data_IF_319529595068
#
_entry.id   IF_319529595068
#
_cell.length_a   1.000
_cell.length_b   1.000
_cell.length_c   1.000
_cell.angle_alpha   90.00
_cell.angle_beta   90.00
_cell.angle_gamma   90.00
#
_symmetry.space_group_name_H-M   'P 1'
#
loop_
_entity.id
_entity.type
_entity.pdbx_description
1 polymer ?
#
# COMPACT_ATOMS: atom_id res chain seq x y z
N UNK A 1 14.60 -35.58 -25.52
CA UNK A 1 13.64 -34.38 -25.42
C UNK A 1 13.08 -34.59 -24.46
N UNK A 2 12.56 -33.62 -23.36
CA UNK A 2 12.26 -33.66 -21.55
C UNK A 2 10.69 -33.43 -22.33
N UNK A 3 9.99 -35.08 -22.18
CA UNK A 3 8.41 -34.86 -22.69
C UNK A 3 7.50 -33.93 -21.84
N UNK A 4 6.58 -33.52 -22.31
CA UNK A 4 5.32 -33.12 -21.54
C UNK A 4 4.85 -32.67 -20.09
N UNK A 5 6.17 -31.67 -20.10
CA UNK A 5 5.06 -30.63 -18.86
C UNK A 5 4.15 -30.02 -19.37
N UNK A 6 3.21 -30.80 -18.77
CA UNK A 6 1.41 -30.25 -19.39
C UNK A 6 1.27 -28.93 -18.82
N UNK A 7 0.47 -27.86 -19.88
CA UNK A 7 0.01 -26.96 -19.02
C UNK A 7 -0.78 -26.48 -17.34
N UNK A 8 -1.59 -28.02 -17.57
CA UNK A 8 -2.53 -28.16 -16.23
C UNK A 8 -1.23 -28.72 -15.23
N UNK A 9 -0.39 -29.46 -15.34
CA UNK A 9 0.66 -29.87 -14.67
C UNK A 9 1.20 -28.87 -13.83
N UNK A 10 1.65 -27.88 -14.66
CA UNK A 10 2.43 -26.29 -14.45
C UNK A 10 1.75 -25.54 -13.81
N UNK A 11 -0.26 -25.28 -13.56
CA UNK A 11 -1.09 -25.11 -13.53
C UNK A 11 -1.09 -25.45 -11.68
N UNK A 12 -0.98 -26.41 -11.82
CA UNK A 12 -1.35 -27.77 -10.26
C UNK A 12 0.13 -27.25 -9.58
N UNK A 13 0.90 -27.23 -10.21
CA UNK A 13 2.54 -27.15 -9.07
C UNK A 13 2.53 -26.03 -8.87
N UNK A 14 2.12 -24.61 -9.62
CA UNK A 14 2.28 -23.18 -8.98
C UNK A 14 1.58 -22.84 -7.97
N UNK A 15 0.24 -23.47 -7.72
CA UNK A 15 -0.91 -23.66 -7.01
C UNK A 15 -0.22 -24.44 -5.99
N UNK A 16 0.39 -25.53 -5.61
CA UNK A 16 0.81 -26.35 -4.58
C UNK A 16 2.11 -25.30 -3.81
N UNK A 17 2.66 -24.94 -4.79
CA UNK A 17 3.49 -23.99 -4.00
C UNK A 17 3.01 -22.34 -3.60
N UNK A 18 1.78 -21.85 -3.86
CA UNK A 18 0.98 -20.83 -3.29
C UNK A 18 1.70 -20.12 -4.40
N UNK A 19 1.93 -20.31 -5.33
CA UNK A 19 2.60 -19.50 -6.61
C UNK A 19 2.06 -18.65 -7.18
N UNK A 20 0.81 -17.22 -6.86
CA UNK A 20 0.06 -16.67 -7.74
C UNK A 20 0.44 -15.96 -8.27
N UNK A 21 1.94 -15.23 -8.32
CA UNK A 21 2.43 -14.46 -9.23
C UNK A 21 3.61 -15.17 -9.93
N UNK A 22 4.12 -14.52 -10.26
CA UNK A 22 5.57 -15.42 -11.30
C UNK A 22 6.15 -14.36 -12.61
N UNK A 23 7.35 -14.76 -12.66
CA UNK A 23 8.31 -14.42 -13.39
C UNK A 23 9.39 -15.19 -14.20
N UNK A 24 9.45 -15.44 -15.42
CA UNK A 24 9.97 -16.38 -16.60
C UNK A 24 11.02 -16.98 -15.97
N UNK A 25 11.50 -16.19 -15.11
CA UNK A 25 12.78 -16.80 -14.67
C UNK A 25 12.94 -17.48 -13.18
N UNK A 26 11.53 -17.20 -12.57
CA UNK A 26 11.07 -17.90 -11.17
C UNK A 26 10.87 -19.37 -12.56
N UNK A 27 9.72 -19.08 -13.15
CA UNK A 27 9.61 -20.50 -13.57
C UNK A 27 10.40 -21.39 -14.16
N UNK A 28 11.44 -20.85 -14.42
CA UNK A 28 12.82 -21.38 -15.17
C UNK A 28 13.19 -22.60 -14.20
N UNK A 29 13.59 -21.50 -13.22
CA UNK A 29 14.24 -22.30 -11.72
C UNK A 29 13.88 -23.33 -11.03
N UNK A 30 12.19 -23.37 -10.84
CA UNK A 30 11.38 -24.08 -10.25
C UNK A 30 11.21 -25.84 -11.02
N UNK A 31 11.26 -25.22 -12.54
CA UNK A 31 10.89 -26.57 -12.82
C UNK A 31 12.64 -26.76 -14.13
N UNK A 32 13.90 -26.44 -13.58
CA UNK A 32 14.89 -26.46 -14.56
C UNK A 32 14.85 -26.53 -15.81
N UNK A 33 13.97 -25.50 -16.38
CA UNK A 33 14.20 -25.34 -18.06
C UNK A 33 15.05 -24.26 -18.01
N UNK A 34 15.14 -24.29 -19.77
CA UNK A 34 15.96 -23.23 -20.20
C UNK A 34 14.62 -22.23 -20.59
N UNK A 35 15.24 -20.56 -20.65
CA UNK A 35 14.40 -19.46 -21.09
C UNK A 35 13.21 -19.79 -22.01
N UNK A 36 13.71 -20.16 -23.35
CA UNK A 36 13.14 -20.67 -24.48
C UNK A 36 12.22 -21.60 -24.32
N UNK A 37 12.61 -22.85 -23.06
CA UNK A 37 11.43 -23.41 -23.23
C UNK A 37 10.12 -22.79 -22.53
N UNK A 38 10.82 -22.26 -21.44
CA UNK A 38 9.77 -21.17 -20.65
C UNK A 38 8.61 -20.69 -21.75
N UNK A 39 9.49 -19.53 -22.34
CA UNK A 39 8.46 -19.23 -23.44
C UNK A 39 7.76 -19.59 -23.83
N UNK A 40 7.86 -21.02 -24.46
CA UNK A 40 7.34 -21.75 -25.19
C UNK A 40 5.85 -22.24 -24.56
N UNK A 41 6.53 -23.09 -23.23
CA UNK A 41 5.40 -23.04 -22.25
C UNK A 41 4.63 -21.64 -21.58
N UNK A 42 4.75 -20.55 -21.55
CA UNK A 42 3.78 -19.60 -21.03
C UNK A 42 2.68 -19.25 -22.39
N UNK A 43 3.27 -19.77 -23.65
CA UNK A 43 2.63 -19.20 -24.66
C UNK A 43 1.38 -20.23 -24.58
N UNK A 44 1.47 -21.97 -24.71
CA UNK A 44 0.64 -22.80 -23.96
C UNK A 44 -0.18 -22.83 -22.78
N UNK A 45 0.34 -21.91 -22.00
CA UNK A 45 -0.50 -21.80 -20.54
C UNK A 45 -1.29 -20.22 -21.07
N UNK A 46 -0.85 -19.52 -21.63
CA UNK A 46 -1.84 -18.33 -22.38
C UNK A 46 -3.18 -18.69 -22.93
N UNK A 47 -2.45 -19.73 -24.15
CA UNK A 47 -3.80 -20.15 -24.87
C UNK A 47 -4.82 -21.20 -24.50
N UNK A 48 -4.64 -22.00 -23.31
CA UNK A 48 -5.32 -22.49 -22.54
C UNK A 48 -5.85 -21.21 -21.13
N UNK A 49 -6.03 -20.16 -21.29
CA UNK A 49 -5.99 -19.84 -20.15
C UNK A 49 -5.45 -19.56 -18.67
N UNK A 50 -4.90 -20.20 -18.47
CA UNK A 50 -3.94 -20.98 -17.43
C UNK A 50 -3.55 -19.94 -16.70
N UNK A 51 -2.87 -18.64 -17.15
CA UNK A 51 -2.16 -17.28 -17.14
C UNK A 51 -2.51 -16.50 -17.60
N UNK A 52 -2.30 -14.84 -16.78
CA UNK A 52 -2.55 -13.81 -17.63
C UNK A 52 -1.32 -13.07 -17.49
N UNK A 53 -0.90 -12.27 -18.31
CA UNK A 53 0.25 -11.80 -18.47
C UNK A 53 -0.35 -10.33 -17.81
N UNK A 54 0.23 -9.23 -16.23
CA UNK A 54 -0.11 -8.13 -15.85
C UNK A 54 0.72 -6.92 -16.44
N UNK A 55 2.19 -7.12 -16.23
CA UNK A 55 2.79 -6.47 -17.27
C UNK A 55 3.89 -7.37 -17.68
N UNK A 56 4.60 -6.91 -18.62
CA UNK A 56 5.52 -7.31 -19.43
C UNK A 56 6.65 -8.26 -18.57
N UNK A 57 6.27 -9.68 -19.03
CA UNK A 57 7.54 -10.49 -17.85
C UNK A 57 6.77 -10.79 -16.58
N UNK A 58 5.47 -10.89 -16.18
CA UNK A 58 4.85 -10.64 -14.60
C UNK A 58 3.54 -11.32 -15.05
N UNK A 59 3.58 -12.76 -14.38
CA UNK A 59 2.22 -13.48 -15.09
C UNK A 59 1.59 -14.02 -13.70
N UNK A 60 -0.09 -13.82 -13.54
CA UNK A 60 -0.67 -14.22 -12.49
C UNK A 60 -1.07 -15.62 -13.03
N UNK A 61 -1.39 -16.95 -12.17
CA UNK A 61 -2.12 -18.02 -12.59
C UNK A 61 -3.43 -17.74 -12.18
N UNK A 62 -4.44 -18.22 -13.50
CA UNK A 62 -5.72 -17.48 -13.20
C UNK A 62 -6.94 -18.98 -14.02
N UNK A 63 -6.08 -20.17 -14.60
CA UNK A 63 -7.19 -20.84 -14.96
C UNK A 63 -7.69 -21.84 -14.10
N UNK A 64 -7.03 -21.70 -12.68
CA UNK A 64 -8.19 -23.19 -11.68
C UNK A 64 -8.83 -22.47 -10.29
N UNK A 65 -8.73 -20.81 -10.33
CA UNK A 65 -9.55 -19.98 -9.51
C UNK A 65 -9.36 -18.77 -10.21
N UNK A 66 -9.70 -18.33 -11.27
CA UNK A 66 -9.70 -16.81 -11.47
C UNK A 66 -10.27 -16.05 -10.67
N UNK A 67 -11.52 -16.18 -9.81
CA UNK A 67 -12.03 -15.09 -9.57
C UNK A 67 -11.29 -14.94 -8.46
N UNK A 68 -10.61 -15.74 -7.32
CA UNK A 68 -9.78 -15.77 -6.24
C UNK A 68 -8.40 -14.46 -6.68
N UNK A 69 -7.80 -14.76 -8.01
CA UNK A 69 -6.52 -14.06 -7.99
C UNK A 69 -7.11 -12.30 -8.26
N UNK A 70 -7.83 -12.57 -9.42
CA UNK A 70 -8.56 -11.22 -10.22
C UNK A 70 -9.31 -10.61 -8.91
N UNK A 71 -9.74 -10.67 -8.29
CA UNK A 71 -10.53 -10.16 -7.16
C UNK A 71 -9.89 -9.47 -6.10
N UNK A 72 -8.31 -9.66 -6.14
CA UNK A 72 -7.22 -8.95 -5.14
C UNK A 72 -6.28 -7.75 -5.63
N UNK A 73 -6.65 -6.99 -5.55
CA UNK A 73 -6.14 -5.88 -6.04
C UNK A 73 -4.69 -5.92 -5.43
N UNK A 74 -4.86 -6.13 -3.96
CA UNK A 74 -3.75 -6.07 -3.27
C UNK A 74 -2.72 -6.56 -3.01
N UNK A 75 -3.15 -8.13 -3.36
CA UNK A 75 -2.22 -9.26 -3.68
C UNK A 75 -1.19 -8.65 -5.33
N UNK A 76 -1.97 -8.60 -6.16
CA UNK A 76 -0.99 -8.31 -7.71
C UNK A 76 -0.54 -7.05 -7.29
N UNK A 77 -1.18 -5.54 -6.71
CA UNK A 77 -0.49 -4.24 -6.30
C UNK A 77 0.81 -4.56 -5.98
N UNK A 78 1.04 -5.58 -4.23
CA UNK A 78 2.08 -6.03 -3.86
C UNK A 78 3.98 -6.56 -4.56
N UNK A 79 2.95 -7.38 -5.76
CA UNK A 79 3.87 -8.00 -6.45
C UNK A 79 4.65 -7.58 -7.64
N UNK A 80 4.11 -6.51 -7.85
CA UNK A 80 4.05 -5.77 -9.14
C UNK A 80 5.85 -5.34 -8.89
N UNK A 81 5.99 -4.64 -8.39
CA UNK A 81 7.31 -4.85 -8.14
C UNK A 81 8.29 -5.12 -6.59
N UNK A 82 9.32 -5.12 -6.51
CA UNK A 82 9.98 -5.75 -5.10
C UNK A 82 11.21 -4.72 -4.85
N UNK A 83 11.83 -4.53 -3.43
CA UNK A 83 10.83 -4.83 -2.77
C UNK A 83 9.82 -3.83 -2.46
N UNK A 84 8.50 -4.07 -1.95
CA UNK A 84 7.18 -2.77 -1.79
C UNK A 84 6.57 -3.30 -0.57
N UNK A 85 5.25 -2.41 -0.54
CA UNK A 85 4.32 -2.85 0.51
C UNK A 85 3.03 -2.34 0.39
N UNK A 86 1.67 -2.79 0.24
CA UNK A 86 0.91 -1.91 0.18
C UNK A 86 0.60 -0.72 1.07
N UNK A 87 0.33 0.86 1.25
CA UNK A 87 0.41 1.29 2.24
C UNK A 87 -0.84 2.85 1.37
N UNK A 88 -0.44 3.65 2.56
CA UNK A 88 -1.23 5.22 1.79
C UNK A 88 -3.14 4.22 2.39
N UNK A 89 -3.74 4.99 1.56
CA UNK A 89 -5.31 4.34 1.23
C UNK A 89 -5.96 3.11 1.21
N UNK A 90 -5.17 2.48 0.62
CA UNK A 90 -5.15 1.06 0.36
C UNK A 90 -4.95 0.40 1.82
N UNK A 91 -3.74 0.38 2.78
CA UNK A 91 -3.86 0.10 3.85
C UNK A 91 -4.91 0.82 4.87
N UNK A 92 -5.38 1.92 4.97
CA UNK A 92 -6.04 2.53 5.44
C UNK A 92 -7.61 1.82 5.30
N UNK A 93 -7.99 1.39 4.43
CA UNK A 93 -9.43 0.71 3.92
C UNK A 93 -8.95 -0.79 4.89
N UNK A 94 -7.96 -1.23 4.37
CA UNK A 94 -7.48 -2.71 4.76
C UNK A 94 -8.16 -3.14 6.15
N UNK A 95 -7.44 -2.07 6.90
CA UNK A 95 -7.78 -1.78 8.79
C UNK A 95 -9.35 -0.99 9.07
N UNK A 96 -9.80 -0.72 7.68
CA UNK A 96 -10.96 -0.54 7.92
C UNK A 96 -11.32 1.16 8.73
N UNK A 97 -9.74 1.68 8.78
CA UNK A 97 -9.95 3.22 9.43
C UNK A 97 -10.61 4.22 8.43
N UNK A 98 -11.22 3.59 7.30
CA UNK A 98 -11.76 4.43 5.90
C UNK A 98 -12.79 3.69 5.22
N UNK A 99 -14.02 4.04 5.47
CA UNK A 99 -15.00 3.43 4.28
C UNK A 99 -14.74 3.62 3.11
N UNK A 100 -14.34 4.80 2.99
CA UNK A 100 -13.72 5.02 1.48
C UNK A 100 -13.11 4.03 0.66
N UNK A 101 -13.73 3.17 -0.41
CA UNK A 101 -13.16 2.58 -1.25
C UNK A 101 -12.37 2.69 -1.95
N UNK A 102 -10.80 2.87 -2.16
CA UNK A 102 -9.77 3.40 -3.04
C UNK A 102 -10.20 2.65 -4.35
N UNK A 103 -10.72 3.65 -5.82
CA UNK A 103 -10.69 2.89 -7.25
C UNK A 103 -9.03 2.82 -7.63
N UNK A 104 -7.84 3.47 -6.83
CA UNK A 104 -6.07 3.12 -6.74
C UNK A 104 -5.81 2.00 -5.77
N UNK A 105 -5.32 1.42 -6.04
CA UNK A 105 -4.45 0.57 -4.88
C UNK A 105 -2.86 1.47 -5.01
N UNK A 106 -2.53 1.98 -3.68
CA UNK A 106 -1.23 2.10 -3.40
C UNK A 106 -0.11 1.18 -2.79
N UNK A 107 0.72 1.74 -3.36
CA UNK A 107 2.15 0.92 -3.00
C UNK A 107 3.25 1.46 -2.85
N UNK A 108 3.56 1.70 -1.56
CA UNK A 108 5.24 2.07 -1.32
C UNK A 108 6.37 0.60 -1.94
N UNK A 109 7.11 1.76 -2.35
CA UNK A 109 8.96 0.78 -2.56
C UNK A 109 9.85 1.96 -2.88
N UNK A 110 10.85 1.36 -2.76
CA UNK A 110 12.27 1.77 -2.80
C UNK A 110 12.36 2.05 -4.19
N UNK A 111 12.08 1.30 -5.57
CA UNK A 111 12.39 1.13 -6.52
C UNK A 111 11.33 2.69 -7.45
N UNK A 112 11.45 2.88 -8.46
CA UNK A 112 10.80 3.89 -9.67
C UNK A 112 10.08 2.73 -10.20
N UNK A 113 8.75 2.67 -10.46
CA UNK A 113 8.02 2.43 -10.79
C UNK A 113 6.84 2.88 -11.34
N UNK A 114 6.49 3.00 -13.03
CA UNK A 114 5.39 3.45 -13.29
C UNK A 114 4.13 2.91 -13.05
N UNK A 115 2.90 3.63 -13.20
CA UNK A 115 1.50 3.65 -12.64
C UNK A 115 1.36 1.70 -13.62
N UNK A 116 0.58 0.96 -12.99
CA UNK A 116 -0.09 0.12 -13.65
C UNK A 116 -1.36 0.25 -13.98
N UNK A 117 -2.04 -0.48 -15.19
CA UNK A 117 -3.48 -0.58 -15.44
C UNK A 117 -3.61 -2.01 -15.51
N UNK A 118 -4.67 -2.39 -15.05
CA UNK A 118 -4.69 -4.30 -15.07
C UNK A 118 -6.20 -4.24 -15.07
N UNK A 119 -6.86 -4.57 -16.00
CA UNK A 119 -8.97 -4.69 -16.29
C UNK A 119 -8.61 -3.18 -15.69
N UNK A 120 -9.89 -3.29 -14.75
CA UNK A 120 -10.77 -2.30 -14.01
C UNK A 120 -9.42 -1.77 -13.04
N UNK A 121 -8.32 -2.41 -12.20
CA UNK A 121 -7.76 -2.28 -11.23
C UNK A 121 -6.54 -0.95 -11.90
N UNK A 122 -5.81 0.19 -10.73
CA UNK A 122 -5.63 1.21 -11.01
C UNK A 122 -4.57 0.55 -10.16
N UNK A 123 -3.07 0.60 -10.06
CA UNK A 123 -1.72 0.38 -9.51
C UNK A 123 -1.21 1.60 -9.39
N UNK A 124 -0.78 2.56 -8.48
CA UNK A 124 -0.10 3.68 -7.96
C UNK A 124 1.44 3.17 -7.03
N UNK A 125 2.28 3.35 -7.50
CA UNK A 125 3.55 3.34 -6.81
C UNK A 125 4.42 4.42 -6.45
N UNK A 126 4.51 4.54 -5.10
CA UNK A 126 5.37 5.67 -4.80
C UNK A 126 6.48 5.57 -4.02
N UNK A 127 7.46 5.88 -5.03
CA UNK A 127 8.90 5.87 -4.81
C UNK A 127 9.07 6.50 -2.93
N UNK A 128 10.05 5.43 -2.21
CA UNK A 128 9.92 5.86 -0.87
C UNK A 128 11.49 6.06 -0.41
N UNK A 129 12.12 7.15 0.25
CA UNK A 129 13.75 6.83 0.76
C UNK A 129 13.54 5.70 1.71
N UNK A 130 15.08 4.62 1.52
CA UNK A 130 15.12 3.71 2.18
C UNK A 130 14.43 3.77 3.84
N UNK A 131 14.94 4.82 4.33
CA UNK A 131 14.94 5.12 5.89
C UNK A 131 13.54 5.41 6.16
N UNK A 132 12.29 5.48 5.56
CA UNK A 132 10.69 5.33 5.15
C UNK A 132 10.13 4.07 4.99
N UNK A 133 10.90 3.17 4.29
CA UNK A 133 10.96 1.95 4.02
C UNK A 133 10.59 0.83 5.44
N UNK A 134 9.99 0.75 6.79
CA UNK A 134 9.75 -0.14 7.69
C UNK A 134 8.33 -0.13 8.15
N UNK A 135 7.85 -0.88 8.81
CA UNK A 135 6.82 -1.00 9.65
C UNK A 135 5.47 -1.64 8.46
N UNK A 136 5.86 -2.72 8.10
CA UNK A 136 5.08 -3.66 7.52
C UNK A 136 5.12 -5.02 7.25
N UNK A 137 3.85 -5.86 7.25
CA UNK A 137 4.41 -7.10 7.76
C UNK A 137 3.03 -8.13 6.35
N UNK A 138 4.03 -9.07 6.48
CA UNK A 138 3.03 -10.41 5.66
C UNK A 138 1.12 -10.71 6.44
N UNK A 139 0.12 -10.29 5.62
CA UNK A 139 -0.55 -10.74 5.92
C UNK A 139 -1.48 -11.77 5.39
N UNK A 140 -2.10 -12.72 4.96
CA UNK A 140 -3.22 -13.31 3.93
C UNK A 140 -4.20 -12.15 3.47
N UNK A 141 -5.06 -11.87 2.40
CA UNK A 141 -6.23 -11.87 2.28
C UNK A 141 -7.03 -12.30 1.14
N UNK A 142 -8.30 -13.60 2.06
CA UNK A 142 -8.29 -14.92 1.37
C UNK A 142 -7.19 -15.85 1.73
N UNK A 143 -6.67 -16.44 0.89
CA UNK A 143 -5.55 -17.35 0.79
C UNK A 143 -4.27 -16.71 0.09
N UNK A 144 -4.13 -15.28 -0.84
CA UNK A 144 -3.61 -14.86 -1.26
C UNK A 144 -2.20 -13.93 -0.43
N UNK A 145 -1.00 -14.39 -0.16
CA UNK A 145 0.22 -13.08 0.44
C UNK A 145 0.08 -12.08 0.45
N UNK A 146 -0.24 -10.88 0.88
CA UNK A 146 0.00 -9.48 0.88
C UNK A 146 0.94 -9.02 1.62
N UNK A 147 1.63 -7.91 1.55
CA UNK A 147 2.86 -7.32 2.12
C UNK A 147 2.08 -6.06 2.18
N UNK A 148 2.00 -5.94 3.19
CA UNK A 148 1.33 -4.47 4.01
C UNK A 148 1.87 -3.33 5.05
N UNK A 149 1.88 -2.01 5.09
CA UNK A 149 1.77 -1.38 6.14
C UNK A 149 1.31 -2.09 7.64
N UNK A 150 1.95 -2.12 8.59
CA UNK A 150 1.28 -2.14 9.87
C UNK A 150 0.27 -0.93 9.83
N UNK A 151 -1.01 -1.14 10.96
CA UNK A 151 -1.82 0.49 11.14
C UNK A 151 -0.85 1.65 11.79
N UNK A 152 0.52 1.58 12.69
CA UNK A 152 0.97 3.02 13.23
C UNK A 152 1.60 3.67 11.36
N UNK A 153 1.82 2.62 10.45
CA UNK A 153 2.93 2.70 9.54
C UNK A 153 1.72 3.48 8.07
N UNK A 154 0.72 2.73 8.37
CA UNK A 154 -0.52 3.39 7.10
C UNK A 154 -0.63 4.84 7.24
N UNK A 155 -0.94 4.81 9.17
CA UNK A 155 -1.22 6.25 9.08
C UNK A 155 0.05 7.57 9.22
N UNK A 156 1.10 7.19 9.28
CA UNK A 156 2.40 7.81 9.34
C UNK A 156 2.48 8.38 7.43
N UNK A 157 2.63 7.06 6.73
CA UNK A 157 2.60 7.28 5.38
C UNK A 157 1.71 8.00 4.98
N UNK A 158 0.01 8.04 5.14
CA UNK A 158 -0.18 8.88 4.70
C UNK A 158 -0.66 9.74 5.24
N UNK A 159 0.00 10.58 6.50
CA UNK A 159 -0.17 11.68 6.54
C UNK A 159 1.27 12.66 5.98
N UNK A 160 2.50 11.65 5.45
CA UNK A 160 3.82 11.84 5.01
C UNK A 160 3.42 12.55 3.68
N UNK A 161 2.30 12.04 3.09
CA UNK A 161 1.76 11.92 1.53
C UNK A 161 0.45 11.94 1.70
N UNK A 162 -0.11 12.98 1.99
CA UNK A 162 -1.92 13.19 1.93
C UNK A 162 -2.46 12.83 0.88
N UNK A 163 -1.71 13.64 -0.31
CA UNK A 163 -2.58 13.14 -1.46
C UNK A 163 -2.73 11.78 -2.28
N UNK A 164 -2.18 10.32 -1.46
CA UNK A 164 -2.39 9.47 -1.68
C UNK A 164 -2.91 8.79 -0.79
N UNK A 165 -3.58 8.82 0.02
CA UNK A 165 -4.74 8.66 1.10
C UNK A 165 -6.21 9.97 1.13
N UNK A 166 -6.33 10.57 -0.07
CA UNK A 166 -7.66 11.53 -0.38
C UNK A 166 -7.33 13.03 0.61
N UNK A 167 -6.44 13.37 0.95
CA UNK A 167 -6.05 14.85 1.24
C UNK A 167 -6.12 14.48 3.00
N UNK A 168 -5.29 15.81 3.78
CA UNK A 168 -5.17 15.64 5.05
C UNK A 168 -6.54 15.37 6.01
N UNK A 169 -8.03 15.97 5.73
CA UNK A 169 -9.14 15.67 5.89
C UNK A 169 -9.64 13.99 5.91
N UNK A 170 -9.03 13.56 4.92
CA UNK A 170 -9.16 11.63 5.08
C UNK A 170 -8.34 10.73 5.92
N UNK A 171 -6.87 11.62 5.92
CA UNK A 171 -6.39 11.12 6.84
C UNK A 171 -6.34 10.84 8.15
N UNK A 172 -7.09 12.44 8.81
CA UNK A 172 -7.10 12.89 10.07
C UNK A 172 -8.63 11.80 10.23
N UNK A 173 -9.40 11.69 9.43
CA UNK A 173 -10.65 10.97 10.05
C UNK A 173 -10.10 9.05 9.95
N UNK A 174 -9.28 8.90 9.36
CA UNK A 174 -8.38 7.52 9.33
C UNK A 174 -7.53 7.41 10.99
N UNK A 175 -6.95 8.40 10.90
CA UNK A 175 -6.26 8.18 12.45
C UNK A 175 -7.86 8.85 13.82
N UNK A 176 -8.45 9.60 13.55
CA UNK A 176 -9.18 9.35 14.31
C UNK A 176 -10.17 7.81 14.86
N UNK A 177 -10.26 6.86 13.22
CA UNK A 177 -10.72 5.72 13.61
C UNK A 177 -9.91 4.48 14.51
N UNK A 178 -8.28 4.74 13.78
CA UNK A 178 -7.74 4.06 14.33
C UNK A 178 -7.18 4.09 15.82
N UNK A 179 -7.40 5.55 16.17
CA UNK A 179 -7.63 5.45 17.63
C UNK A 179 -7.84 5.06 18.90
N UNK A 180 -8.95 4.37 18.75
CA UNK A 180 -9.69 3.44 19.31
C UNK A 180 -9.38 2.54 19.77
N UNK A 181 -8.15 1.48 19.13
CA UNK A 181 -7.48 0.57 19.30
C UNK A 181 -6.03 0.61 19.20
N UNK A 182 -5.53 1.72 18.45
CA UNK A 182 -4.04 2.06 18.53
C UNK A 182 -2.79 1.88 19.68
N UNK A 183 -2.06 1.87 19.23
CA UNK A 183 -0.57 2.03 19.74
C UNK A 183 0.26 3.16 19.49
N UNK A 184 -0.27 4.21 20.28
CA UNK A 184 -0.04 5.29 20.19
C UNK A 184 1.47 5.75 20.51
N UNK A 185 2.27 5.33 21.55
CA UNK A 185 3.68 5.29 21.64
C UNK A 185 4.23 4.54 19.94
N UNK A 186 3.99 3.48 19.85
CA UNK A 186 4.49 3.10 18.30
C UNK A 186 3.80 4.20 17.25
N UNK A 187 3.05 5.04 17.33
CA UNK A 187 3.12 5.95 16.19
C UNK A 187 3.80 6.80 16.18
N UNK A 188 4.30 7.22 17.52
CA UNK A 188 4.90 8.00 17.74
C UNK A 188 6.38 7.93 17.29
N UNK A 189 7.17 7.12 17.97
CA UNK A 189 7.82 6.09 17.32
C UNK A 189 8.48 6.22 15.60
N UNK A 190 7.17 5.58 14.51
CA UNK A 190 7.07 5.33 13.58
C UNK A 190 7.61 7.07 12.84
N UNK A 191 6.51 8.09 13.53
CA UNK A 191 6.66 9.32 13.05
C UNK A 191 8.30 9.80 12.99
N UNK A 192 8.74 9.62 14.09
CA UNK A 192 9.83 10.37 14.61
C UNK A 192 11.16 9.41 13.90
N UNK A 193 10.60 7.94 13.09
CA UNK A 193 11.37 7.82 12.27
C UNK A 193 11.88 7.78 11.00
N UNK A 194 10.64 8.26 10.38
CA UNK A 194 9.92 9.05 9.20
C UNK A 194 11.27 10.02 9.02
N UNK A 195 11.42 11.09 10.38
CA UNK A 195 12.51 11.84 10.33
C UNK A 195 12.01 13.14 9.39
N UNK A 196 10.71 13.42 9.45
CA UNK A 196 9.66 14.48 8.65
C UNK A 196 9.09 15.13 9.98
N UNK A 197 10.21 16.68 10.44
CA UNK A 197 9.66 17.59 11.18
C UNK A 197 8.07 17.96 11.55
N UNK A 198 7.42 18.30 9.76
CA UNK A 198 6.52 18.60 9.54
C UNK A 198 5.21 17.70 9.78
N UNK A 199 5.53 16.49 9.11
CA UNK A 199 4.76 15.45 10.04
C UNK A 199 4.46 15.16 11.30
N UNK A 200 5.50 15.34 12.11
CA UNK A 200 5.44 15.50 13.97
C UNK A 200 4.47 16.24 14.24
N UNK A 201 4.66 17.70 13.43
CA UNK A 201 4.00 18.99 13.75
C UNK A 201 2.43 18.48 13.39
N UNK A 202 1.96 18.01 11.85
CA UNK A 202 0.80 17.66 11.77
C UNK A 202 0.32 16.72 12.76
N UNK A 203 1.11 15.33 12.86
CA UNK A 203 0.57 14.62 14.35
C UNK A 203 0.10 14.66 15.22
N UNK A 204 0.90 15.77 15.60
CA UNK A 204 1.06 16.35 17.30
C UNK A 204 -0.22 17.14 17.15
N UNK A 205 -0.80 17.74 16.32
CA UNK A 205 -1.81 18.81 16.17
C UNK A 205 -3.13 17.94 16.20
N UNK A 206 -3.13 16.75 15.45
CA UNK A 206 -4.26 16.44 15.60
C UNK A 206 -4.88 15.59 16.35
N UNK A 207 -3.87 14.82 16.72
CA UNK A 207 -3.59 14.15 18.30
C UNK A 207 -4.36 14.79 19.26
N UNK A 208 -3.58 16.05 19.74
CA UNK A 208 -4.23 16.87 20.52
C UNK A 208 -5.31 17.29 20.56
N UNK A 209 -5.91 17.81 18.79
CA UNK A 209 -7.30 17.89 18.63
C UNK A 209 -8.55 16.60 19.02
N UNK A 210 -8.35 15.72 18.74
CA UNK A 210 -8.77 14.55 19.32
C UNK A 210 -8.70 14.48 20.62
N UNK A 211 -8.34 15.22 21.49
CA UNK A 211 -8.40 14.95 22.69
C UNK A 211 -7.25 13.27 23.53
N UNK A 212 -6.27 13.32 22.58
CA UNK A 212 -4.92 12.45 22.51
C UNK A 212 -3.61 12.72 22.49
N UNK A 213 -3.26 14.07 23.47
CA UNK A 213 -2.25 14.78 24.36
C UNK A 213 -0.80 13.66 24.38
N UNK A 214 0.13 14.32 23.22
CA UNK A 214 1.03 13.34 23.36
C UNK A 214 2.81 14.29 23.44
N UNK A 215 3.62 13.07 24.06
CA UNK A 215 4.89 14.18 23.84
C UNK A 215 5.80 13.20 23.00
N UNK A 216 6.96 14.02 23.20
CA UNK A 216 8.22 13.36 22.51
C UNK A 216 7.98 12.76 21.15
N UNK A 217 6.90 13.38 19.98
CA UNK A 217 7.16 13.89 18.95
C UNK A 217 8.14 14.96 18.90
N UNK A 218 8.87 14.87 17.79
CA UNK A 218 10.23 15.41 16.92
C UNK A 218 8.98 16.24 15.83
N UNK A 219 8.98 17.67 16.58
CA UNK A 219 8.23 18.66 15.18
C UNK A 219 9.12 19.72 14.73
N UNK A 220 8.40 20.62 13.72
CA UNK A 220 8.54 21.53 13.07
C UNK A 220 9.35 22.92 13.96
N UNK A 221 10.64 23.17 13.39
CA UNK A 221 10.54 24.81 14.53
C UNK A 221 9.94 26.10 13.66
N UNK A 222 9.65 25.55 12.86
CA UNK A 222 9.14 26.94 11.54
C UNK A 222 7.70 26.40 11.37
N UNK A 223 6.40 27.18 11.70
CA UNK A 223 5.32 26.80 10.84
C UNK A 223 5.10 26.16 9.98
N UNK A 224 4.51 25.07 9.88
CA UNK A 224 3.69 23.80 8.48
C UNK A 224 2.39 23.67 8.64
N UNK A 225 2.30 23.94 7.14
CA UNK A 225 0.78 23.67 6.79
C UNK A 225 -0.19 22.47 6.99
N UNK A 226 -0.94 22.60 7.96
CA UNK A 226 -1.78 21.23 8.41
C UNK A 226 -2.04 20.21 7.04
N UNK A 227 -2.24 20.85 5.74
CA UNK A 227 -2.81 20.18 4.48
C UNK A 227 -1.54 21.17 3.73
N UNK A 228 -1.05 20.59 3.15
CA UNK A 228 0.22 20.69 2.44
C UNK A 228 -0.15 21.00 0.96
N UNK A 229 -1.49 20.62 0.86
CA UNK A 229 -2.11 20.92 -0.68
C UNK A 229 -3.04 21.85 -0.91
N UNK A 230 -2.69 22.68 0.60
CA UNK A 230 -3.72 24.10 0.43
C UNK A 230 -3.33 25.13 0.63
N UNK A 231 -3.38 26.61 0.26
CA UNK A 231 -3.35 27.77 0.49
C UNK A 231 -2.86 27.83 2.23
N UNK A 232 -1.54 28.62 2.80
CA UNK A 232 -1.52 28.53 4.03
C UNK A 232 -2.27 29.53 4.86
N UNK A 233 -3.39 29.23 4.64
CA UNK A 233 -4.92 30.63 5.40
C UNK A 233 -5.16 29.91 6.64
N UNK A 234 -5.23 30.41 8.03
CA UNK A 234 -5.89 30.00 8.71
C UNK A 234 -5.11 30.33 9.89
N UNK A 235 -5.39 30.72 11.50
CA UNK A 235 -4.52 30.32 12.84
C UNK A 235 -2.94 29.71 12.26
N UNK A 236 -2.20 29.74 13.23
CA UNK A 236 -1.41 28.92 13.74
C UNK A 236 -1.24 28.33 14.94
N UNK A 237 -1.28 27.21 15.01
CA UNK A 237 -0.71 26.63 16.30
C UNK A 237 0.22 26.68 16.87
N UNK A 238 0.51 27.66 17.79
CA UNK A 238 1.99 27.56 18.49
C UNK A 238 2.62 26.79 19.30
N UNK A 239 1.89 25.25 19.95
CA UNK A 239 2.06 24.50 20.40
C UNK A 239 3.17 23.64 18.80
N UNK A 240 2.80 23.06 18.51
CA UNK A 240 2.80 22.07 17.27
C UNK A 240 3.54 23.21 15.51
N UNK A 241 3.49 24.38 16.03
CA UNK A 241 3.63 25.18 15.04
C UNK A 241 2.59 24.83 13.32
N UNK A 242 1.55 24.72 13.50
CA UNK A 242 0.70 24.11 12.59
C UNK A 242 -0.01 25.17 11.89
N UNK A 243 -0.19 25.63 10.96
CA UNK A 243 -0.98 26.75 10.59
C UNK A 243 -2.05 25.69 9.92
N UNK A 244 -2.91 26.31 10.69
CA UNK A 244 -4.96 25.50 10.77
C UNK A 244 -4.99 25.76 9.55
N UNK A 245 -4.82 24.93 8.14
CA UNK A 245 -5.55 25.85 6.75
C UNK A 245 -6.55 24.69 6.06
N UNK A 246 -6.99 24.20 7.07
CA UNK A 246 -8.44 23.51 7.25
C UNK A 246 -9.24 23.53 7.76
N UNK A 247 -10.99 23.90 7.38
CA UNK A 247 -11.76 23.86 8.05
C UNK A 247 -11.90 22.58 9.55
N UNK A 248 -12.32 23.23 10.37
CA UNK A 248 -12.27 21.53 11.65
C UNK A 248 -13.71 20.82 11.00
N UNK A 249 -14.49 21.21 10.67
CA UNK A 249 -16.01 20.47 9.94
C UNK A 249 -15.28 19.29 9.40
N UNK A 250 -14.31 19.18 8.50
CA UNK A 250 -13.74 18.53 7.18
C UNK A 250 -12.81 17.43 8.14
N UNK A 251 -11.96 18.01 9.26
CA UNK A 251 -11.40 17.08 10.39
C UNK A 251 -12.53 16.24 11.00
N UNK A 252 -13.68 16.70 11.65
CA UNK A 252 -14.50 15.89 12.42
C UNK A 252 -15.44 14.96 11.81
N UNK A 253 -15.95 15.76 10.30
CA UNK A 253 -17.43 14.71 9.33
C UNK A 253 -17.02 13.66 9.47
N UNK A 254 -18.48 12.94 9.94
CA UNK A 254 -18.57 11.51 9.94
C UNK A 254 -18.31 10.99 8.42
N UNK A 255 -17.83 10.52 7.94
CA UNK A 255 -17.60 9.72 6.58
C UNK A 255 -19.14 10.33 6.20
N UNK A 256 -19.44 10.41 4.84
CA UNK A 256 -21.02 10.26 4.36
C UNK A 256 -20.96 8.59 4.43
N UNK A 257 -21.58 8.11 5.05
CA UNK A 257 -21.94 6.26 4.81
C UNK A 257 -22.81 6.23 3.90
#
# INVERSE_FOLDING_TARGET
MPELVSPIFVARTLRQHDLYYFTPSLLADLLGLERRQVYRLLARLRAEELVVEVEKGKFLLSGLEPEKVFSNPLFIASHLVAPAYVSYWSALHFYSFTEQVPLTTFVATTKKKRPVVFRDFRFRFVTVKPRKFFGYRRERVGDLPVVIADEAKSIVDSLDQPRYAGGVGEVAKALRAALEGMDVPRLVEYANRLGDKSLGSRLGYLLEAFGHPVEGLIRSASPVKLDPGRPPVGPCDGRWQVVVNVPLAELWAEGVG
#
